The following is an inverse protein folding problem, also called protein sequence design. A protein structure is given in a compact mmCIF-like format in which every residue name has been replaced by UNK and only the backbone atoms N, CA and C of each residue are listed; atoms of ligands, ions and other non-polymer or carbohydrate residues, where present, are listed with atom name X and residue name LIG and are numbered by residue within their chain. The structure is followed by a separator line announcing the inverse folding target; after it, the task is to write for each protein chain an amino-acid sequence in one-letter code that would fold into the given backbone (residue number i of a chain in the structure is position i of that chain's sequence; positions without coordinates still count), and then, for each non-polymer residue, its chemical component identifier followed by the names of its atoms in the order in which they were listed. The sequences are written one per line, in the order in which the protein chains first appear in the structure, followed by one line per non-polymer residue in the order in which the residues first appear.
data_IF_747267606629
#
_entry.id   IF_747267606629
#
_cell.length_a   1.000
_cell.length_b   1.000
_cell.length_c   1.000
_cell.angle_alpha   90.00
_cell.angle_beta   90.00
_cell.angle_gamma   90.00
#
_symmetry.space_group_name_H-M   'P 1'
#
loop_
_entity.id
_entity.type
_entity.pdbx_description
1 polymer ?
#
# COMPACT_ATOMS: atom_id res chain seq x y z
N UNK A 1 26.25 -0.23 -14.94
CA UNK A 1 25.50 -1.04 -14.66
C UNK A 1 24.83 -0.09 -13.37
N UNK A 2 24.05 1.17 -13.46
CA UNK A 2 23.84 1.69 -12.27
C UNK A 2 22.52 1.54 -11.73
N UNK A 3 22.61 1.05 -10.61
CA UNK A 3 21.07 0.16 -9.63
C UNK A 3 20.25 1.97 -9.77
N UNK A 4 18.91 1.93 -10.70
CA UNK A 4 18.06 2.69 -10.53
C UNK A 4 17.77 2.97 -8.62
N UNK A 5 18.51 3.96 -7.94
CA UNK A 5 18.18 4.53 -7.03
C UNK A 5 16.79 4.63 -6.62
N UNK A 6 16.15 3.81 -5.61
CA UNK A 6 14.96 4.22 -5.19
C UNK A 6 14.59 5.75 -5.06
N UNK A 7 13.66 6.02 -5.63
CA UNK A 7 13.37 7.40 -5.19
C UNK A 7 12.79 7.95 -3.73
N UNK A 8 14.11 7.99 -3.26
CA UNK A 8 13.49 8.61 -1.64
C UNK A 8 12.44 9.62 -1.77
N UNK A 9 11.31 9.34 -1.63
CA UNK A 9 10.22 10.04 -1.11
C UNK A 9 10.58 10.79 0.15
N UNK A 10 9.99 11.96 0.43
CA UNK A 10 10.49 12.15 2.05
C UNK A 10 10.05 11.62 3.23
N UNK A 11 9.97 11.30 4.38
CA UNK A 11 9.57 10.60 5.21
C UNK A 11 7.98 11.70 5.47
N UNK A 12 6.70 10.98 4.66
CA UNK A 12 5.37 11.54 5.11
C UNK A 12 5.18 11.37 6.57
N UNK A 13 4.35 11.78 7.01
CA UNK A 13 4.12 12.24 8.69
C UNK A 13 2.79 12.09 8.74
N UNK A 14 1.81 11.46 9.66
CA UNK A 14 0.72 11.53 9.73
C UNK A 14 -0.39 12.90 9.49
N UNK A 15 0.65 13.89 10.02
CA UNK A 15 0.41 15.47 10.13
C UNK A 15 -0.41 15.82 8.47
N UNK A 16 0.74 15.33 7.15
CA UNK A 16 0.26 15.34 6.00
C UNK A 16 -1.10 14.94 5.79
N UNK A 17 -1.31 14.00 6.26
CA UNK A 17 -3.07 13.75 5.53
C UNK A 17 -3.74 13.44 7.15
N UNK A 18 -4.22 14.57 7.59
CA UNK A 18 -5.16 14.61 8.88
C UNK A 18 -6.40 13.72 8.48
N UNK A 19 -7.01 13.58 7.63
CA UNK A 19 -8.13 13.46 7.12
C UNK A 19 -8.03 11.64 7.36
N UNK A 20 -6.90 11.24 7.08
CA UNK A 20 -6.71 9.46 7.15
C UNK A 20 -6.49 9.74 9.25
N UNK A 21 -5.44 10.59 9.04
CA UNK A 21 -4.87 10.51 10.92
C UNK A 21 -4.96 11.24 11.92
N UNK A 22 -6.37 11.89 12.22
CA UNK A 22 -6.79 12.86 12.73
C UNK A 22 -6.52 12.81 14.65
N UNK A 23 -6.34 10.89 14.77
CA UNK A 23 -6.08 10.65 15.99
C UNK A 23 -4.61 10.14 15.97
N UNK A 24 -3.52 10.16 15.26
CA UNK A 24 -2.49 10.16 15.30
C UNK A 24 -1.60 11.45 15.74
N UNK A 25 -0.07 11.14 15.76
CA UNK A 25 0.84 12.36 16.32
C UNK A 25 1.31 12.89 15.20
N UNK A 26 0.80 14.04 14.76
CA UNK A 26 1.03 14.92 13.44
C UNK A 26 2.38 14.37 13.23
N UNK A 27 3.71 14.81 13.71
CA UNK A 27 4.93 14.60 13.43
C UNK A 27 5.57 13.59 13.32
N UNK A 28 4.74 12.27 13.79
CA UNK A 28 5.59 10.84 13.58
C UNK A 28 5.08 10.91 12.07
N UNK A 29 6.71 9.50 11.77
CA UNK A 29 6.27 9.12 10.62
C UNK A 29 5.36 7.79 10.22
N UNK A 30 4.75 7.84 8.98
CA UNK A 30 3.90 7.33 8.72
C UNK A 30 4.63 5.71 8.40
N UNK A 31 4.19 4.55 9.39
CA UNK A 31 4.48 3.52 9.11
C UNK A 31 3.67 2.47 8.38
N UNK A 32 4.06 2.26 7.11
CA UNK A 32 3.01 1.39 6.18
C UNK A 32 3.41 -0.62 6.77
N UNK A 33 4.41 -0.70 7.57
CA UNK A 33 4.24 -1.87 8.01
C UNK A 33 3.48 -2.11 9.29
N UNK A 34 3.10 -0.96 9.90
CA UNK A 34 2.01 -1.38 10.96
C UNK A 34 0.63 -1.64 10.55
N UNK A 35 -0.16 -2.72 10.85
CA UNK A 35 -1.18 -3.11 10.09
C UNK A 35 -2.42 -1.98 10.29
N UNK A 36 -2.67 -1.31 11.18
CA UNK A 36 -3.42 -0.52 11.23
C UNK A 36 -3.13 0.70 10.12
N UNK A 37 -2.23 0.94 10.36
CA UNK A 37 -2.15 2.46 9.21
C UNK A 37 -2.06 1.49 7.81
N UNK A 38 -1.60 0.27 7.50
CA UNK A 38 -1.83 -0.13 6.55
C UNK A 38 -3.35 -0.47 5.72
N UNK A 39 -3.71 -0.41 6.62
CA UNK A 39 -5.55 -1.09 6.53
C UNK A 39 -6.14 0.20 6.18
N UNK A 40 -6.20 1.20 7.04
CA UNK A 40 -6.30 2.52 6.89
C UNK A 40 -6.18 2.99 5.38
N UNK A 41 -5.05 3.30 4.96
CA UNK A 41 -5.00 3.75 4.01
C UNK A 41 -5.48 2.92 2.92
N UNK A 42 -5.50 0.97 3.10
CA UNK A 42 -5.89 1.08 1.46
C UNK A 42 -7.74 1.30 2.08
N UNK A 43 -8.41 1.42 2.98
CA UNK A 43 -9.55 1.17 2.97
C UNK A 43 -10.13 2.96 2.70
N UNK A 44 -9.33 4.46 3.15
CA UNK A 44 -9.99 5.39 2.98
C UNK A 44 -9.04 6.26 1.96
N UNK A 45 -7.31 5.76 1.68
CA UNK A 45 -6.55 6.60 1.05
C UNK A 45 -7.44 6.86 -0.39
N UNK A 46 -6.78 8.22 -0.64
CA UNK A 46 -6.77 8.35 -2.18
C UNK A 46 -5.83 7.70 -3.00
N UNK A 47 -6.40 6.95 -4.01
CA UNK A 47 -5.09 6.03 -5.18
C UNK A 47 -3.84 7.13 -5.29
N UNK A 48 -3.69 8.26 -5.08
CA UNK A 48 -2.50 9.24 -5.38
C UNK A 48 -1.94 8.87 -3.94
N UNK A 49 -2.50 8.90 -3.32
CA UNK A 49 -1.82 8.93 -1.72
C UNK A 49 -1.27 7.31 -1.23
N UNK A 50 -2.30 6.26 -1.65
CA UNK A 50 -1.60 5.13 -1.76
C UNK A 50 -0.29 4.79 -2.40
N UNK A 51 -0.43 5.62 -3.91
CA UNK A 51 0.86 4.88 -4.57
C UNK A 51 2.09 5.42 -4.20
N UNK A 52 2.29 6.68 -3.56
CA UNK A 52 3.33 7.34 -2.85
C UNK A 52 3.57 6.81 -1.58
N UNK A 53 2.45 6.14 -0.91
CA UNK A 53 2.90 5.86 0.41
C UNK A 53 3.25 4.40 0.31
N UNK A 54 2.35 3.55 -0.58
CA UNK A 54 2.54 1.74 -0.53
C UNK A 54 3.36 1.33 -1.17
N UNK A 55 4.49 0.42 -1.11
CA UNK A 55 5.17 -0.08 -2.03
C UNK A 55 4.05 -1.22 -2.55
N UNK A 56 4.05 -2.02 -3.70
CA UNK A 56 3.51 -2.80 -4.19
C UNK A 56 3.91 -3.99 -3.79
N UNK A 57 5.62 -4.09 -2.72
CA UNK A 57 5.92 -5.30 -2.12
C UNK A 57 5.04 -5.36 -1.07
N UNK A 58 4.88 -4.32 -0.58
CA UNK A 58 4.11 -4.13 1.15
C UNK A 58 2.54 -4.73 0.68
N UNK A 59 2.34 -4.63 -0.42
CA UNK A 59 0.86 -4.47 -0.59
C UNK A 59 1.03 -6.67 -1.15
N UNK A 60 1.66 -7.02 -1.42
CA UNK A 60 1.97 -8.55 -2.19
C UNK A 60 1.91 -9.35 -0.36
N UNK A 61 3.00 -8.87 0.03
CA UNK A 61 3.49 -9.76 1.30
C UNK A 61 2.35 -9.47 2.74
N UNK A 62 1.33 -8.21 2.46
CA UNK A 62 0.90 -8.10 3.54
C UNK A 62 -0.37 -8.08 3.67
N UNK A 63 -1.52 -8.05 2.33
CA UNK A 63 -2.78 -8.58 1.80
C UNK A 63 -3.83 -9.03 2.75
N UNK A 64 -3.24 -10.51 2.91
CA UNK A 64 -3.47 -11.29 3.25
C UNK A 64 -4.07 -11.39 4.52
N UNK A 65 -3.02 -11.05 5.40
CA UNK A 65 -2.85 -10.99 6.82
C UNK A 65 -3.44 -9.50 7.44
N UNK A 66 -3.72 -8.70 7.01
CA UNK A 66 -4.21 -7.38 7.21
C UNK A 66 -5.80 -7.55 7.34
N UNK A 67 -6.12 -7.12 8.42
CA UNK A 67 -7.66 -7.30 8.99
C UNK A 67 -8.19 -6.13 7.78
N UNK A 68 -8.66 -6.25 6.70
CA UNK A 68 -9.63 -5.55 5.57
C UNK A 68 -10.95 -5.83 5.55
N UNK A 69 -11.95 -4.87 4.85
CA UNK A 69 -13.03 -5.63 4.25
C UNK A 69 -13.03 -6.51 3.34
N UNK A 70 -13.45 -7.62 2.93
CA UNK A 70 -13.88 -8.57 1.60
C UNK A 70 -13.56 -8.01 0.74
N UNK A 71 -14.37 -6.53 0.35
CA UNK A 71 -14.41 -5.89 -0.63
C UNK A 71 -13.42 -5.22 -1.00
N UNK A 72 -12.68 -4.38 -0.22
CA UNK A 72 -11.58 -4.47 -0.24
C UNK A 72 -10.20 -4.93 -0.41
N UNK A 73 -10.35 -6.31 0.16
CA UNK A 73 -9.04 -7.15 -0.40
C UNK A 73 -9.44 -7.60 -1.44
N UNK A 74 -10.54 -7.67 -1.97
CA UNK A 74 -10.84 -8.61 -3.25
C UNK A 74 -9.86 -7.07 -4.37
N UNK A 75 -10.50 -5.87 -4.47
CA UNK A 75 -10.16 -4.80 -5.03
C UNK A 75 -8.30 -4.56 -5.26
N UNK A 76 -8.05 -4.44 -4.09
CA UNK A 76 -6.29 -4.72 -3.58
C UNK A 76 -5.56 -5.77 -4.31
N UNK A 77 -6.19 -7.25 -4.04
CA UNK A 77 -5.93 -8.48 -5.33
C UNK A 77 -6.02 -8.15 -6.79
N UNK A 78 -6.96 -7.65 -7.27
CA UNK A 78 -7.29 -7.51 -8.92
C UNK A 78 -5.84 -6.27 -8.95
N UNK A 79 -5.26 -5.62 -7.94
CA UNK A 79 -4.67 -4.57 -8.34
C UNK A 79 -3.28 -5.01 -8.54
N UNK A 80 -2.31 -5.55 -7.52
CA UNK A 80 -1.52 -6.67 -7.66
C UNK A 80 -1.66 -7.58 -8.72
N UNK A 81 -3.02 -8.40 -9.05
CA UNK A 81 -2.65 -8.76 -10.40
C UNK A 81 -2.35 -8.58 -12.07
N UNK A 82 -2.91 -7.23 -11.60
CA UNK A 82 -2.22 -6.04 -12.98
C UNK A 82 -1.14 -5.68 -12.85
N UNK A 83 -0.36 -5.55 -11.89
CA UNK A 83 1.07 -5.10 -12.58
C UNK A 83 1.65 -6.05 -13.29
N UNK A 84 2.06 -5.64 -14.13
CA UNK A 84 2.92 -6.25 -15.85
C UNK A 84 4.35 -6.57 -15.36
N UNK A 85 5.11 -6.14 -13.91
CA UNK A 85 5.98 -7.10 -12.92
C UNK A 85 5.56 -8.64 -12.62
N UNK A 86 4.38 -8.47 -12.10
CA UNK A 86 4.05 -9.62 -11.74
C UNK A 86 3.78 -10.92 -13.25
N UNK A 87 5.24 -11.25 -13.50
CA UNK A 87 5.31 -12.49 -14.45
C UNK A 87 3.92 -13.37 -14.47
N UNK A 88 3.53 -14.14 -16.06
CA UNK A 88 2.59 -14.98 -15.89
C UNK A 88 2.96 -15.99 -14.72
N UNK A 89 1.89 -15.68 -13.82
CA UNK A 89 1.90 -17.34 -13.31
C UNK A 89 0.63 -17.69 -13.19
N UNK A 90 0.54 -18.89 -13.85
CA UNK A 90 -1.05 -19.46 -14.49
C UNK A 90 -2.55 -19.54 -15.28
N UNK A 91 -2.22 -18.86 -16.13
CA UNK A 91 -3.16 -18.77 -17.53
C UNK A 91 -3.12 -20.21 -18.38
N UNK A 92 -2.93 -21.04 -17.68
CA UNK A 92 -2.94 -22.63 -18.08
C UNK A 92 -3.37 -23.59 -17.55
N UNK A 93 -4.82 -23.44 -16.82
CA UNK A 93 -5.24 -24.95 -16.52
C UNK A 93 -6.46 -24.51 -16.48
N UNK A 94 -7.11 -24.56 -18.03
CA UNK A 94 -8.18 -25.71 -18.60
C UNK A 94 -7.75 -25.92 -20.08
#
# INVERSE_FOLDING_TARGET
MERVGTRLQPPFRYGDFPELFWDAQPDAEIDVHNPVTLARLLTRGRAEVIGALVPLEVLRERLEVIPLPDHVRVFWRAVVRSDPRAGPRAAHLR
#
